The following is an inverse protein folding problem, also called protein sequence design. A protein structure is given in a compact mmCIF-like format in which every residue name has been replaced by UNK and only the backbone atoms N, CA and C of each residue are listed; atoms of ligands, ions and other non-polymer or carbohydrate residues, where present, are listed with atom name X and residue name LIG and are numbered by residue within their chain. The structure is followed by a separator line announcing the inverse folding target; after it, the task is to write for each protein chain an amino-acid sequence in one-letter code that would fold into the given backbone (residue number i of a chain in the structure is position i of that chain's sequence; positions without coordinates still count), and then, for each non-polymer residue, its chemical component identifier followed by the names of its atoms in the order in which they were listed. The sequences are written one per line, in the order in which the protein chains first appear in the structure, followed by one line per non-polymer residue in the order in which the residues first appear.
data_IF_794524012894
#
_entry.id   IF_794524012894
#
_cell.length_a   1.000
_cell.length_b   1.000
_cell.length_c   1.000
_cell.angle_alpha   90.00
_cell.angle_beta   90.00
_cell.angle_gamma   90.00
#
_symmetry.space_group_name_H-M   'P 1'
#
loop_
_entity.id
_entity.type
_entity.pdbx_description
1 polymer ?
#
# COMPACT_ATOMS: atom_id res chain seq x y z
N UNK A 1 0.30 -12.13 3.83
CA UNK A 1 1.95 -12.71 4.76
C UNK A 1 1.84 -11.09 5.66
N UNK A 2 1.39 -9.80 5.36
CA UNK A 2 1.50 -8.61 5.89
C UNK A 2 1.75 -9.04 7.68
N UNK A 3 0.33 -9.30 7.86
CA UNK A 3 -0.43 -9.57 9.18
C UNK A 3 -0.14 -10.73 10.13
N UNK A 4 0.76 -11.58 9.45
CA UNK A 4 1.39 -13.04 10.40
C UNK A 4 -0.24 -13.78 10.72
N UNK A 5 -1.10 -13.37 10.36
CA UNK A 5 -3.06 -14.00 10.18
C UNK A 5 -2.48 -15.19 8.87
N UNK A 6 -3.58 -16.47 9.42
CA UNK A 6 -3.59 -17.13 8.72
C UNK A 6 -5.25 -17.19 7.84
N UNK A 7 -5.34 -17.03 6.75
CA UNK A 7 -6.06 -16.65 6.16
C UNK A 7 -7.19 -18.21 5.75
N UNK A 8 -7.89 -18.09 6.09
CA UNK A 8 -9.04 -19.80 5.70
C UNK A 8 -9.88 -19.20 4.49
N UNK A 9 -9.87 -19.75 3.28
CA UNK A 9 -10.86 -19.66 2.00
C UNK A 9 -11.71 -20.70 2.33
N UNK A 10 -12.87 -20.85 1.73
CA UNK A 10 -14.10 -21.72 1.59
C UNK A 10 -14.67 -21.38 0.68
N UNK A 11 -16.14 -22.56 0.42
CA UNK A 11 -17.37 -22.08 -0.55
C UNK A 11 -18.14 -21.65 0.27
N UNK A 12 -18.29 -21.03 1.10
CA UNK A 12 -19.44 -20.14 1.77
C UNK A 12 -19.10 -20.60 3.18
N UNK A 13 -20.00 -19.85 3.83
CA UNK A 13 -20.23 -19.62 5.59
C UNK A 13 -19.96 -21.08 6.04
N UNK A 14 -20.93 -21.34 6.07
CA UNK A 14 -21.06 -23.01 6.71
C UNK A 14 -19.56 -23.85 6.20
N UNK A 15 -19.38 -24.02 5.15
CA UNK A 15 -17.84 -24.46 4.97
C UNK A 15 -17.16 -24.28 5.88
N UNK A 16 -16.94 -23.07 6.17
CA UNK A 16 -15.53 -22.33 6.86
C UNK A 16 -16.00 -22.50 8.55
N UNK A 17 -16.94 -22.69 9.30
CA UNK A 17 -17.54 -22.89 10.22
C UNK A 17 -17.02 -24.14 10.81
N UNK A 18 -17.25 -25.33 9.97
CA UNK A 18 -17.37 -26.12 9.94
C UNK A 18 -15.68 -26.77 9.96
N UNK A 19 -15.17 -25.93 9.15
CA UNK A 19 -13.23 -26.32 9.41
C UNK A 19 -13.07 -25.81 10.55
N UNK A 20 -13.20 -24.67 10.76
CA UNK A 20 -12.84 -23.59 12.29
C UNK A 20 -13.39 -24.81 13.54
N UNK A 21 -14.69 -25.57 13.30
CA UNK A 21 -15.03 -26.19 14.65
C UNK A 21 -14.41 -27.69 14.42
N UNK A 22 -13.84 -28.28 13.55
CA UNK A 22 -13.09 -29.83 13.49
C UNK A 22 -11.72 -29.04 14.21
N UNK A 23 -11.06 -27.95 13.72
CA UNK A 23 -9.66 -27.53 14.13
C UNK A 23 -9.46 -26.87 15.50
N UNK A 24 -10.86 -26.75 16.23
CA UNK A 24 -11.11 -26.60 17.70
C UNK A 24 -10.89 -27.91 18.41
N UNK A 25 -12.11 -28.51 17.98
CA UNK A 25 -12.71 -30.04 18.76
C UNK A 25 -11.85 -31.18 18.39
N UNK A 26 -11.32 -31.28 17.12
CA UNK A 26 -10.14 -32.32 16.85
C UNK A 26 -9.25 -32.37 17.23
N UNK A 27 -8.85 -31.37 16.82
CA UNK A 27 -7.06 -30.73 16.45
C UNK A 27 -6.50 -30.37 17.77
N UNK A 28 -7.78 -30.09 19.06
CA UNK A 28 -7.68 -28.72 19.90
C UNK A 28 -6.63 -27.46 19.56
N UNK A 29 -7.08 -26.92 18.40
CA UNK A 29 -6.17 -25.74 18.30
C UNK A 29 -6.60 -24.90 18.67
N UNK A 30 -6.49 -24.12 19.96
CA UNK A 30 -7.08 -22.60 20.25
C UNK A 30 -6.39 -21.49 19.03
N UNK A 31 -7.67 -21.02 18.19
CA UNK A 31 -7.72 -20.17 17.76
C UNK A 31 -8.59 -18.65 18.02
N UNK A 32 -8.17 -17.46 17.77
CA UNK A 32 -9.17 -16.28 17.34
C UNK A 32 -9.42 -16.34 15.78
N UNK A 33 -10.96 -15.85 16.02
CA UNK A 33 -11.44 -16.21 14.26
C UNK A 33 -12.26 -14.62 14.13
N UNK A 34 -11.44 -14.13 12.96
CA UNK A 34 -12.66 -12.72 12.71
C UNK A 34 -12.35 -12.37 11.21
N UNK A 35 -12.72 -11.36 10.93
CA UNK A 35 -12.55 -11.03 9.36
C UNK A 35 -10.88 -10.99 8.99
N UNK A 36 -10.37 -11.10 7.85
CA UNK A 36 -9.20 -11.17 7.43
C UNK A 36 -8.92 -9.84 7.06
N UNK A 37 -7.77 -8.95 8.04
CA UNK A 37 -6.99 -7.48 7.90
C UNK A 37 -7.16 -7.58 6.32
N UNK A 38 -7.85 -6.10 5.95
CA UNK A 38 -7.12 -5.24 4.72
C UNK A 38 -5.62 -5.28 4.83
N UNK A 39 -5.12 -5.46 3.17
CA UNK A 39 -3.48 -5.10 3.24
C UNK A 39 -4.00 -3.32 2.63
N UNK A 40 -3.64 -2.85 3.65
CA UNK A 40 -4.07 -0.92 2.93
C UNK A 40 -1.93 -0.68 2.80
N UNK A 41 -2.07 0.52 1.85
CA UNK A 41 -0.79 0.82 1.83
C UNK A 41 -1.05 2.21 2.00
N UNK A 42 0.38 2.76 1.76
CA UNK A 42 0.27 4.60 1.12
C UNK A 42 0.86 4.92 -0.11
N UNK A 43 0.69 5.91 -0.31
CA UNK A 43 1.00 6.51 -1.72
C UNK A 43 0.97 8.16 -1.70
N UNK A 44 1.97 8.65 -2.27
CA UNK A 44 2.30 10.12 -2.63
C UNK A 44 0.56 10.68 -3.64
N UNK A 45 0.59 11.60 -3.50
CA UNK A 45 -0.08 12.11 -4.88
C UNK A 45 0.45 13.11 -5.35
N UNK A 46 1.42 14.34 -5.02
CA UNK A 46 1.76 15.06 -5.56
C UNK A 46 3.52 15.26 -5.52
N UNK A 47 4.27 15.44 -6.08
CA UNK A 47 5.82 15.77 -6.14
C UNK A 47 6.28 16.66 -5.35
N UNK A 48 7.59 16.49 -4.85
CA UNK A 48 7.83 17.41 -3.67
C UNK A 48 9.70 17.45 -3.79
N UNK A 49 10.28 18.29 -3.62
CA UNK A 49 11.80 18.38 -3.44
C UNK A 49 12.19 19.31 -1.91
N UNK A 50 13.06 17.75 -1.28
CA UNK A 50 13.19 18.21 0.37
C UNK A 50 15.06 18.55 0.36
N UNK A 51 15.65 19.34 0.55
CA UNK A 51 16.65 19.26 1.45
C UNK A 51 16.92 19.30 2.93
N UNK A 52 18.10 18.21 3.00
CA UNK A 52 17.90 17.74 4.25
C UNK A 52 19.57 17.66 4.59
N UNK A 53 19.77 18.10 5.76
CA UNK A 53 21.60 18.27 5.97
C UNK A 53 21.46 17.42 7.30
N UNK A 54 21.99 16.67 7.64
CA UNK A 54 22.74 15.73 8.52
C UNK A 54 23.97 16.36 9.00
N UNK A 55 23.95 16.69 10.26
CA UNK A 55 25.27 17.08 11.06
C UNK A 55 24.68 16.89 12.60
N UNK A 56 26.09 16.10 13.06
CA UNK A 56 26.32 15.74 14.43
C UNK A 56 27.45 15.62 14.40
N UNK A 57 27.79 16.31 15.53
CA UNK A 57 29.30 16.48 16.62
C UNK A 57 29.05 16.17 17.77
N UNK A 58 29.62 14.98 18.58
CA UNK A 58 29.81 14.72 19.70
C UNK A 58 30.92 14.10 19.70
N UNK A 59 32.04 14.68 20.51
CA UNK A 59 33.31 14.05 21.04
C UNK A 59 33.85 13.38 20.08
N UNK A 60 34.42 13.67 19.00
CA UNK A 60 35.18 12.78 18.22
C UNK A 60 34.79 12.88 16.91
N UNK A 61 35.30 11.96 15.77
CA UNK A 61 35.01 12.16 14.40
C UNK A 61 33.09 12.35 14.20
N UNK A 62 33.05 13.54 13.34
CA UNK A 62 31.63 13.88 13.34
C UNK A 62 30.52 13.34 12.00
N UNK A 63 29.70 13.71 11.89
CA UNK A 63 28.88 13.46 10.80
C UNK A 63 28.21 14.18 9.94
N UNK A 64 28.51 14.57 8.83
CA UNK A 64 28.20 15.36 7.63
C UNK A 64 27.36 14.43 6.46
N UNK A 65 26.41 15.01 6.08
CA UNK A 65 25.90 14.61 5.13
C UNK A 65 24.32 15.42 4.38
N UNK A 66 24.97 15.97 3.37
CA UNK A 66 23.62 17.31 2.43
C UNK A 66 23.05 16.44 1.59
N UNK A 67 21.98 16.21 1.52
CA UNK A 67 21.14 16.17 -0.19
C UNK A 67 19.62 16.63 -0.39
N UNK A 68 19.76 17.01 -1.56
CA UNK A 68 18.37 17.43 -2.17
C UNK A 68 18.00 16.17 -2.95
N UNK A 69 16.85 15.81 -2.93
CA UNK A 69 15.88 14.90 -3.38
C UNK A 69 14.67 15.24 -3.47
N UNK A 70 14.09 14.55 -5.12
CA UNK A 70 12.82 14.80 -5.35
C UNK A 70 12.41 13.39 -5.29
N UNK A 71 10.91 13.68 -4.39
CA UNK A 71 10.27 12.54 -4.54
C UNK A 71 9.04 12.72 -5.48
N UNK A 72 8.50 11.86 -6.72
CA UNK A 72 7.38 12.06 -7.81
C UNK A 72 6.73 10.48 -7.06
N UNK A 73 5.23 11.01 -7.46
CA UNK A 73 4.13 9.38 -7.38
C UNK A 73 4.78 8.78 -8.79
N UNK A 74 5.08 7.18 -8.60
CA UNK A 74 5.53 6.81 -9.97
C UNK A 74 3.88 6.83 -10.99
N UNK A 75 4.32 7.10 -12.19
CA UNK A 75 2.90 7.22 -13.06
C UNK A 75 2.46 5.74 -13.83
N UNK A 76 1.48 6.15 -14.60
CA UNK A 76 1.08 4.36 -15.09
C UNK A 76 1.76 4.43 -16.64
N UNK A 77 2.55 5.07 -16.73
CA UNK A 77 3.96 5.11 -17.95
C UNK A 77 5.52 4.54 -17.16
N UNK A 78 5.50 4.27 -15.96
CA UNK A 78 6.48 3.83 -15.42
C UNK A 78 6.55 2.27 -15.05
N UNK A 79 7.76 1.26 -15.69
CA UNK A 79 7.71 0.11 -15.93
C UNK A 79 6.87 -0.39 -14.58
N UNK A 80 7.30 -0.07 -13.29
CA UNK A 80 6.87 -0.55 -11.73
C UNK A 80 6.05 0.46 -11.11
N UNK A 81 4.59 -0.04 -11.62
CA UNK A 81 3.54 0.83 -11.03
C UNK A 81 3.31 1.02 -9.53
N UNK A 82 3.81 0.16 -8.67
CA UNK A 82 3.57 -0.12 -7.35
C UNK A 82 5.09 0.02 -6.56
N UNK A 83 6.36 0.02 -7.11
CA UNK A 83 7.63 -0.55 -6.36
C UNK A 83 8.22 0.73 -5.76
N UNK A 84 9.01 0.84 -6.10
CA UNK A 84 10.15 1.86 -5.29
C UNK A 84 11.00 2.13 -6.58
N UNK A 85 11.42 2.76 -7.09
CA UNK A 85 12.17 3.46 -7.88
C UNK A 85 13.32 4.61 -7.31
N UNK A 86 14.66 4.29 -7.42
CA UNK A 86 15.33 5.27 -7.15
C UNK A 86 16.59 5.53 -8.40
N UNK A 87 16.41 7.21 -8.86
CA UNK A 87 17.58 7.88 -9.32
C UNK A 87 18.34 8.56 -8.94
N UNK A 88 19.68 8.49 -10.04
CA UNK A 88 20.77 9.76 -9.54
C UNK A 88 20.94 10.77 -10.56
N UNK A 89 20.37 11.87 -10.12
CA UNK A 89 20.08 12.79 -11.67
C UNK A 89 21.73 13.53 -10.84
N UNK A 90 22.55 13.19 -9.63
CA UNK A 90 23.73 14.65 -9.51
C UNK A 90 24.85 15.02 -10.49
N UNK A 91 25.12 16.19 -10.84
CA UNK A 91 25.38 16.81 -11.68
C UNK A 91 26.98 17.12 -10.95
N UNK A 92 27.78 17.00 -11.66
CA UNK A 92 29.60 17.46 -11.10
C UNK A 92 29.76 17.22 -9.74
N UNK A 93 29.93 15.42 -9.34
CA UNK A 93 30.04 15.23 -8.58
C UNK A 93 30.15 15.42 -6.97
N UNK A 94 28.85 16.39 -6.87
CA UNK A 94 28.72 16.96 -5.55
C UNK A 94 28.49 15.79 -3.96
N UNK A 95 27.93 14.73 -4.70
CA UNK A 95 27.77 13.61 -3.85
C UNK A 95 29.08 12.46 -4.69
N UNK A 96 29.40 11.56 -3.76
CA UNK A 96 30.58 11.23 -4.15
C UNK A 96 30.12 9.94 -4.61
N UNK A 97 30.20 8.84 -5.97
CA UNK A 97 29.64 7.73 -5.74
C UNK A 97 29.03 6.88 -5.39
N UNK A 98 30.10 6.75 -4.16
CA UNK A 98 30.49 6.02 -2.58
C UNK A 98 29.59 6.09 -1.81
N UNK A 99 28.43 7.26 -1.38
CA UNK A 99 27.91 7.36 -0.68
C UNK A 99 26.12 7.31 -1.35
N UNK A 100 26.47 7.12 -2.58
CA UNK A 100 24.68 7.34 -3.25
C UNK A 100 23.83 6.09 -3.08
N UNK A 101 25.04 5.32 -2.72
CA UNK A 101 24.03 3.71 -2.16
C UNK A 101 23.37 3.68 -1.04
N UNK A 102 24.18 4.54 0.05
CA UNK A 102 23.54 5.06 1.87
C UNK A 102 22.30 5.88 1.31
N UNK A 103 22.44 6.56 0.40
CA UNK A 103 20.83 7.84 0.02
C UNK A 103 19.77 6.92 -0.37
N UNK A 104 20.16 5.88 -1.01
CA UNK A 104 19.20 5.05 -1.85
C UNK A 104 18.55 4.25 -0.50
N UNK A 105 19.67 3.43 0.16
CA UNK A 105 19.13 2.75 1.10
C UNK A 105 18.50 3.23 2.62
N UNK A 106 18.85 4.50 2.95
CA UNK A 106 18.40 5.24 3.67
C UNK A 106 16.50 5.43 3.20
N UNK A 107 16.61 6.12 2.15
CA UNK A 107 14.94 6.63 1.27
C UNK A 107 14.07 4.62 1.71
N UNK A 108 14.93 3.65 0.94
CA UNK A 108 14.33 2.43 1.30
C UNK A 108 13.79 1.61 2.27
N UNK A 109 14.49 2.40 3.23
CA UNK A 109 13.97 1.92 4.65
C UNK A 109 12.48 2.13 5.03
N UNK A 110 12.37 3.00 4.96
CA UNK A 110 11.04 4.16 4.54
C UNK A 110 9.95 3.11 4.21
N UNK A 111 9.83 3.01 3.13
CA UNK A 111 9.37 2.07 2.40
C UNK A 111 7.84 1.07 3.05
N UNK A 112 8.87 0.28 3.64
CA UNK A 112 7.89 -0.66 5.20
C UNK A 112 7.22 -0.42 5.74
N UNK A 113 7.35 1.20 6.13
CA UNK A 113 6.20 2.15 7.44
C UNK A 113 5.98 3.33 7.07
N UNK A 114 5.19 3.33 6.63
CA UNK A 114 4.56 4.74 6.17
C UNK A 114 4.93 5.82 6.83
N UNK A 115 4.19 7.12 6.65
CA UNK A 115 4.59 8.32 7.07
C UNK A 115 3.20 8.84 7.78
N UNK A 116 1.25 7.88 7.65
CA UNK A 116 0.60 8.90 7.53
C UNK A 116 -0.21 7.57 8.53
N UNK A 117 -0.08 6.19 8.70
CA UNK A 117 -1.20 5.04 9.24
C UNK A 117 0.24 3.50 9.06
N UNK A 118 1.49 4.11 9.12
CA UNK A 118 2.72 2.86 9.24
C UNK A 118 2.25 1.72 8.65
N UNK A 119 1.24 1.73 7.16
CA UNK A 119 1.50 0.90 6.14
C UNK A 119 2.39 1.18 5.09
N UNK A 120 2.99 -0.19 4.58
CA UNK A 120 3.72 0.16 3.29
C UNK A 120 3.37 1.13 2.32
N UNK A 121 4.44 1.98 1.78
CA UNK A 121 4.73 3.46 0.94
C UNK A 121 4.67 2.61 -0.48
N UNK A 122 4.12 2.51 -1.54
CA UNK A 122 4.18 1.91 -2.84
C UNK A 122 3.74 3.12 -3.59
N UNK A 123 4.39 2.84 -5.02
CA UNK A 123 4.50 3.62 -6.13
C UNK A 123 5.03 5.03 -5.83
N UNK A 124 6.68 4.91 -5.36
CA UNK A 124 7.31 6.13 -5.31
C UNK A 124 8.76 6.18 -5.92
N UNK A 125 8.90 7.27 -6.48
CA UNK A 125 10.15 7.48 -7.33
C UNK A 125 11.10 8.64 -6.92
N UNK A 126 11.93 8.53 -6.35
CA UNK A 126 13.24 9.17 -5.73
C UNK A 126 14.18 9.44 -6.84
N UNK A 127 14.12 10.98 -6.78
CA UNK A 127 15.94 11.55 -7.30
C UNK A 127 16.54 12.31 -6.48
N UNK A 128 17.71 11.84 -6.71
CA UNK A 128 18.90 12.85 -6.00
C UNK A 128 19.33 13.83 -6.49
N UNK A 129 19.16 14.90 -6.61
CA UNK A 129 19.57 16.24 -7.59
C UNK A 129 20.53 16.39 -7.10
N UNK A 130 21.29 16.87 -6.14
CA UNK A 130 22.49 17.53 -5.05
C UNK A 130 22.65 17.00 -3.86
N UNK A 131 23.98 17.54 -3.55
CA UNK A 131 24.42 17.24 -1.89
C UNK A 131 25.49 18.20 -1.63
N UNK A 132 26.09 17.62 -0.60
CA UNK A 132 27.38 18.31 0.07
C UNK A 132 27.85 17.13 0.77
N UNK A 133 29.45 17.40 0.93
CA UNK A 133 30.17 16.07 1.83
C UNK A 133 31.15 17.27 2.34
N UNK A 134 31.63 16.37 3.45
CA UNK A 134 32.95 16.80 4.18
C UNK A 134 34.10 16.00 4.29
N UNK A 135 35.10 16.17 4.03
CA UNK A 135 36.28 15.34 3.56
C UNK A 135 36.35 14.57 4.67
N UNK A 136 36.11 14.73 6.28
CA UNK A 136 36.40 14.40 6.87
C UNK A 136 35.28 13.36 8.01
N UNK A 137 34.00 14.19 7.64
CA UNK A 137 32.82 13.52 8.51
C UNK A 137 31.92 13.03 7.33
N UNK A 138 32.15 12.69 6.52
CA UNK A 138 30.79 12.04 5.60
C UNK A 138 30.82 10.38 5.84
N UNK A 139 30.39 9.72 5.46
CA UNK A 139 30.42 8.42 5.54
C UNK A 139 29.02 7.99 4.58
N UNK A 140 29.11 6.81 4.36
CA UNK A 140 27.88 6.10 3.98
C UNK A 140 26.77 5.96 5.17
N UNK A 141 27.33 5.60 5.95
CA UNK A 141 25.79 6.39 7.00
C UNK A 141 25.10 6.90 7.54
N UNK A 142 26.25 8.43 7.32
CA UNK A 142 25.86 9.47 7.13
C UNK A 142 24.98 10.00 6.04
N UNK A 143 25.04 9.39 5.06
CA UNK A 143 23.92 9.81 3.87
C UNK A 143 23.10 8.55 4.03
N UNK A 144 23.02 6.99 4.33
CA UNK A 144 21.39 6.56 4.98
C UNK A 144 20.88 7.15 5.73
N UNK A 145 21.35 7.95 7.23
CA UNK A 145 20.44 8.58 8.51
C UNK A 145 20.13 9.90 6.93
N UNK A 146 20.57 10.48 6.15
CA UNK A 146 20.16 12.08 5.79
C UNK A 146 18.81 11.39 4.76
N UNK A 147 19.09 10.45 3.94
CA UNK A 147 18.11 9.74 2.98
C UNK A 147 16.76 9.38 4.25
N UNK A 148 16.82 8.15 4.81
CA UNK A 148 15.77 8.32 5.72
C UNK A 148 15.51 9.20 6.55
N UNK A 149 15.52 10.32 6.79
CA UNK A 149 14.89 11.57 7.36
C UNK A 149 14.60 12.42 6.28
N UNK A 150 15.31 12.27 5.72
CA UNK A 150 14.67 13.61 3.97
C UNK A 150 13.48 12.47 3.08
N UNK A 151 13.38 11.39 3.60
CA UNK A 151 12.35 10.46 2.45
C UNK A 151 11.11 10.57 3.66
N UNK A 152 10.93 10.65 4.91
CA UNK A 152 10.35 11.29 5.68
C UNK A 152 9.37 12.11 5.78
N UNK A 153 10.39 13.54 5.64
CA UNK A 153 9.95 14.58 5.40
C UNK A 153 9.42 15.01 3.88
N UNK A 154 9.83 14.41 2.76
CA UNK A 154 9.24 14.13 1.40
C UNK A 154 7.82 13.17 1.37
N UNK A 155 7.64 12.54 2.02
CA UNK A 155 6.41 11.87 1.72
C UNK A 155 5.07 12.65 2.62
N UNK A 156 5.53 13.27 3.86
CA UNK A 156 4.64 14.03 4.27
C UNK A 156 4.35 15.07 3.76
N UNK A 157 5.58 15.92 2.85
CA UNK A 157 5.01 17.19 2.22
C UNK A 157 4.54 16.91 0.83
N UNK A 158 4.61 15.53 0.43
CA UNK A 158 4.16 15.15 -1.17
C UNK A 158 2.21 15.08 -0.98
N UNK A 159 1.67 14.93 -0.08
CA UNK A 159 0.08 14.79 0.60
C UNK A 159 -0.05 13.43 0.43
N UNK A 160 0.57 12.21 1.47
CA UNK A 160 0.06 11.20 1.31
C UNK A 160 -1.23 10.58 1.42
N UNK A 161 -1.58 9.30 1.03
CA UNK A 161 -3.02 9.18 0.81
C UNK A 161 -3.15 7.82 1.27
N UNK A 162 -3.55 6.85 2.23
CA UNK A 162 -4.14 5.70 2.30
C UNK A 162 -4.72 5.16 0.96
N UNK A 163 -4.31 3.95 0.67
CA UNK A 163 -4.86 3.49 -0.58
C UNK A 163 -5.22 2.13 -0.15
N UNK A 164 -6.38 1.53 -0.38
CA UNK A 164 -7.37 0.20 -0.03
C UNK A 164 -7.32 -0.90 -1.53
N UNK A 165 -7.30 -1.92 -1.05
CA UNK A 165 -7.66 -2.95 -2.55
C UNK A 165 -8.78 -2.84 -2.69
N UNK A 166 -9.26 -2.79 -4.27
CA UNK A 166 -10.67 -2.56 -4.80
C UNK A 166 -10.83 -3.59 -5.53
N UNK A 167 -11.99 -4.66 -5.35
CA UNK A 167 -12.57 -5.65 -5.72
C UNK A 167 -13.17 -5.66 -7.05
N UNK A 168 -13.17 -5.69 -8.20
CA UNK A 168 -13.93 -6.30 -9.74
C UNK A 168 -15.09 -7.10 -8.98
N UNK A 169 -16.00 -7.12 -9.17
CA UNK A 169 -17.57 -7.89 -8.62
C UNK A 169 -18.56 -7.88 -9.99
N UNK A 170 -18.78 -9.11 -10.33
CA UNK A 170 -19.70 -9.45 -11.49
C UNK A 170 -20.98 -10.18 -10.43
N UNK A 171 -22.00 -9.63 -10.57
CA UNK A 171 -23.14 -10.39 -9.68
C UNK A 171 -23.93 -10.73 -11.11
N UNK A 172 -24.54 -11.80 -11.11
CA UNK A 172 -25.84 -11.95 -11.76
C UNK A 172 -27.14 -12.52 -11.07
N UNK A 173 -27.79 -12.10 -11.58
CA UNK A 173 -29.26 -12.00 -10.23
C UNK A 173 -30.52 -12.05 -11.20
N UNK A 174 -32.14 -12.47 -11.29
CA UNK A 174 -33.00 -12.23 -12.05
C UNK A 174 -33.40 -10.61 -11.89
N UNK A 175 -34.02 -10.04 -13.08
CA UNK A 175 -34.66 -8.55 -12.99
C UNK A 175 -34.95 -8.04 -11.96
N UNK A 176 -36.00 -8.86 -11.11
CA UNK A 176 -36.52 -8.39 -9.98
C UNK A 176 -35.89 -7.95 -9.20
N UNK A 177 -34.54 -8.93 -8.63
CA UNK A 177 -33.82 -8.39 -8.13
C UNK A 177 -32.50 -7.33 -8.09
N UNK A 178 -32.48 -6.88 -9.32
CA UNK A 178 -31.45 -6.41 -9.87
C UNK A 178 -31.04 -4.69 -8.89
N UNK A 179 -32.50 -4.46 -8.68
CA UNK A 179 -32.37 -2.71 -7.97
C UNK A 179 -32.00 -2.95 -6.65
N UNK A 180 -32.13 -4.48 -5.92
CA UNK A 180 -31.77 -4.36 -4.42
C UNK A 180 -29.88 -4.66 -4.55
N UNK A 181 -29.75 -5.34 -5.77
CA UNK A 181 -28.35 -5.37 -5.56
C UNK A 181 -27.68 -4.19 -5.68
N UNK A 182 -27.92 -2.98 -7.05
CA UNK A 182 -27.68 -1.83 -6.64
C UNK A 182 -27.32 -1.40 -5.70
N UNK A 183 -28.49 -1.29 -5.03
CA UNK A 183 -28.42 -0.65 -3.90
C UNK A 183 -27.44 -0.81 -2.85
N UNK A 184 -27.28 -2.60 -2.94
CA UNK A 184 -26.61 -2.69 -1.64
C UNK A 184 -25.12 -2.67 -2.23
N UNK A 185 -24.90 -2.64 -3.66
CA UNK A 185 -23.27 -2.17 -3.55
C UNK A 185 -23.11 -0.82 -3.68
N UNK A 186 -23.89 -0.04 -3.57
CA UNK A 186 -23.74 1.20 -3.81
C UNK A 186 -23.51 1.48 -2.18
N UNK A 187 -24.45 0.97 -1.28
CA UNK A 187 -24.02 1.30 0.36
C UNK A 187 -23.04 0.51 0.70
N UNK A 188 -22.21 0.12 -0.16
CA UNK A 188 -21.34 -0.83 0.67
C UNK A 188 -19.66 -0.04 0.11
N UNK A 189 -19.92 1.53 -0.96
CA UNK A 189 -19.09 2.50 -1.52
C UNK A 189 -18.77 2.21 -2.96
N UNK A 190 -19.76 0.81 -3.37
CA UNK A 190 -18.99 0.26 -4.69
C UNK A 190 -19.29 1.56 -6.10
N UNK A 191 -18.73 1.32 -6.74
CA UNK A 191 -18.70 2.14 -8.15
C UNK A 191 -19.27 1.14 -9.50
N UNK A 192 -20.54 1.55 -9.82
CA UNK A 192 -21.37 0.37 -10.68
C UNK A 192 -20.78 0.79 -11.88
N UNK A 193 -20.13 -0.04 -12.53
CA UNK A 193 -19.47 0.25 -14.33
C UNK A 193 -20.44 -0.33 -14.72
N UNK A 194 -20.77 -1.70 -15.54
CA UNK A 194 -21.70 -2.05 -16.22
C UNK A 194 -23.05 -2.98 -16.01
N UNK A 195 -23.95 -2.78 -16.54
CA UNK A 195 -25.22 -3.51 -16.64
C UNK A 195 -25.27 -4.27 -18.11
N UNK A 196 -25.21 -5.59 -17.73
CA UNK A 196 -25.84 -6.45 -18.43
C UNK A 196 -26.72 -7.02 -18.83
N UNK A 197 -26.77 -8.18 -19.52
CA UNK A 197 -27.44 -9.53 -19.74
C UNK A 197 -26.85 -10.87 -20.11
N UNK A 198 -27.16 -11.82 -19.25
CA UNK A 198 -26.26 -13.24 -19.43
C UNK A 198 -27.89 -14.33 -19.54
N UNK A 199 -28.46 -14.63 -20.57
CA UNK A 199 -29.61 -15.29 -20.72
C UNK A 199 -30.81 -14.87 -20.34
N UNK A 200 -31.29 -15.29 -19.67
CA UNK A 200 -32.39 -14.53 -18.24
C UNK A 200 -32.11 -13.97 -17.27
N UNK A 201 -30.74 -13.57 -16.83
CA UNK A 201 -30.15 -12.83 -15.92
C UNK A 201 -29.69 -11.22 -15.93
N UNK A 202 -30.00 -10.83 -15.40
CA UNK A 202 -29.15 -9.32 -15.15
C UNK A 202 -27.86 -9.63 -14.49
N UNK A 203 -26.75 -8.97 -15.15
CA UNK A 203 -25.29 -8.47 -15.00
C UNK A 203 -25.05 -7.44 -13.87
N UNK A 204 -24.19 -7.21 -13.21
CA UNK A 204 -23.83 -5.69 -12.73
C UNK A 204 -22.55 -5.71 -12.44
N UNK A 205 -21.65 -5.67 -12.87
CA UNK A 205 -20.31 -5.21 -12.51
C UNK A 205 -19.95 -4.03 -11.80
N UNK A 206 -19.15 -3.87 -10.81
CA UNK A 206 -18.40 -2.66 -10.20
C UNK A 206 -17.76 -3.27 -9.43
N UNK A 207 -16.94 -2.28 -8.99
CA UNK A 207 -16.12 -1.93 -8.57
C UNK A 207 -16.01 -1.97 -6.64
N UNK A 208 -15.63 -2.59 -6.29
CA UNK A 208 -16.18 -2.24 -4.55
C UNK A 208 -14.93 -2.08 -3.50
N UNK A 209 -14.51 -1.57 -2.55
CA UNK A 209 -13.79 -1.54 -1.32
C UNK A 209 -13.46 -3.33 -0.78
N UNK A 210 -12.35 -3.54 -0.68
CA UNK A 210 -12.47 -5.58 -0.26
C UNK A 210 -12.95 -5.66 1.23
N UNK A 211 -12.76 -4.60 1.97
CA UNK A 211 -13.42 -3.75 3.61
C UNK A 211 -14.67 -3.83 3.63
N UNK A 212 -15.74 -3.91 2.72
CA UNK A 212 -17.52 -3.51 2.36
C UNK A 212 -17.44 -4.81 1.98
N UNK A 213 -16.47 -5.71 1.13
CA UNK A 213 -17.13 -7.10 0.44
C UNK A 213 -17.32 -8.34 1.90
N UNK A 214 -16.64 -8.42 2.69
CA UNK A 214 -17.16 -9.23 3.74
C UNK A 214 -18.02 -9.94 4.20
N UNK A 215 -18.63 -10.82 3.98
CA UNK A 215 -20.25 -11.63 4.11
C UNK A 215 -21.11 -11.23 3.13
N UNK A 216 -20.61 -10.34 1.84
CA UNK A 216 -21.49 -10.22 0.75
C UNK A 216 -22.37 -11.09 0.13
N UNK A 217 -21.82 -12.45 -0.05
CA UNK A 217 -22.69 -13.69 -0.34
C UNK A 217 -23.47 -14.02 0.15
N UNK A 218 -23.41 -14.13 1.66
CA UNK A 218 -24.57 -14.25 2.58
C UNK A 218 -25.62 -12.95 2.70
N UNK A 219 -25.29 -12.08 2.35
CA UNK A 219 -25.83 -10.85 2.10
C UNK A 219 -27.15 -11.15 0.71
N UNK A 220 -26.20 -11.21 0.34
CA UNK A 220 -27.09 -11.42 -1.15
C UNK A 220 -27.72 -12.46 -1.64
N UNK A 221 -27.97 -13.65 -0.96
CA UNK A 221 -28.40 -14.83 -0.94
C UNK A 221 -29.32 -14.96 -0.27
N UNK A 222 -29.56 -13.41 0.94
CA UNK A 222 -30.93 -13.62 1.63
C UNK A 222 -31.61 -12.28 0.71
N UNK A 223 -31.27 -11.16 0.32
CA UNK A 223 -31.43 -10.15 -0.39
C UNK A 223 -31.92 -11.06 -1.82
N UNK A 224 -31.99 -11.95 -2.26
CA UNK A 224 -32.44 -12.89 -3.17
C UNK A 224 -32.86 -14.01 -3.03
N UNK A 225 -33.52 -14.46 -2.38
CA UNK A 225 -34.10 -15.43 -1.81
C UNK A 225 -33.31 -16.80 -2.25
N UNK A 226 -32.00 -16.39 -2.52
CA UNK A 226 -31.20 -17.78 -2.67
C UNK A 226 -31.21 -17.56 -4.27
N UNK A 227 -31.28 -16.85 -5.43
CA UNK A 227 -31.51 -16.79 -6.46
C UNK A 227 -30.28 -15.89 -7.61
#
# INVERSE_FOLDING_TARGET
EDSGEMVIEGMGELHLEIIIDRLMREFKVECNIGPPQVAYREAITKSTTIEYTHKKQSGGSGQYAKILVRFDPLSEDDDEKTGYVFANEVRGGTVPKEYIPGVAKGIESVMGNGVLAGFPVIGLKAALLDGAYHDVDSSVLAFEIAGRACARKGLNAAGPKLMEPIMKVDVSVPEEHMGDVIGDINSRRGFIGELGERGNMKTVSAMVPLANMFQYVSDLRSNTKGR
#
